data_IF_467296156527
#
_entry.id   IF_467296156527
#
_cell.length_a   1.000
_cell.length_b   1.000
_cell.length_c   1.000
_cell.angle_alpha   90.00
_cell.angle_beta   90.00
_cell.angle_gamma   90.00
#
_symmetry.space_group_name_H-M   'P 1'
#
loop_
_entity.id
_entity.type
_entity.pdbx_description
1 polymer ?
#
# COMPACT_ATOMS: atom_id res chain seq x y z
N UNK A 1 -9.87 -21.44 -0.35
CA UNK A 1 -10.20 -20.10 -0.96
C UNK A 1 -8.45 -19.94 -1.84
N UNK A 2 -8.74 -19.80 -3.28
CA UNK A 2 -7.82 -19.49 -4.34
C UNK A 2 -6.68 -18.26 -3.73
N UNK A 3 -6.82 -17.43 -3.39
CA UNK A 3 -6.34 -16.44 -2.56
C UNK A 3 -5.62 -16.09 -1.10
N UNK A 4 -6.18 -17.57 -0.36
CA UNK A 4 -5.30 -17.93 1.03
C UNK A 4 -3.64 -19.33 0.34
N UNK A 5 -4.15 -19.67 -0.45
CA UNK A 5 -2.95 -20.29 -1.00
C UNK A 5 -1.84 -19.70 -1.82
N UNK A 6 -2.43 -18.55 -2.43
CA UNK A 6 -1.54 -17.29 -2.95
C UNK A 6 -0.53 -17.01 -2.13
N UNK A 7 -1.70 -16.53 -0.78
CA UNK A 7 -0.63 -15.50 0.80
C UNK A 7 0.22 -16.93 1.24
N UNK A 8 -0.37 -18.24 0.93
CA UNK A 8 0.34 -19.63 1.69
C UNK A 8 2.34 -19.46 0.64
N UNK A 9 1.72 -19.21 -0.49
CA UNK A 9 2.59 -19.51 -1.16
C UNK A 9 3.83 -18.31 -1.48
N UNK A 10 3.38 -17.26 -0.45
CA UNK A 10 3.90 -15.99 -0.69
C UNK A 10 4.74 -16.31 0.67
N UNK A 11 4.34 -16.67 1.64
CA UNK A 11 5.02 -17.24 2.82
C UNK A 11 5.71 -17.88 2.55
N UNK A 12 5.57 -18.79 2.54
CA UNK A 12 6.51 -20.27 2.09
C UNK A 12 8.33 -19.60 1.53
N UNK A 13 7.75 -19.11 0.10
CA UNK A 13 8.64 -18.37 -0.56
C UNK A 13 9.43 -17.33 0.12
N UNK A 14 8.67 -16.47 0.72
CA UNK A 14 9.16 -15.38 1.62
C UNK A 14 10.21 -15.71 2.62
N UNK A 15 9.81 -17.01 3.57
CA UNK A 15 10.74 -17.26 4.14
C UNK A 15 11.60 -17.67 4.06
N UNK A 16 11.64 -18.82 2.47
CA UNK A 16 13.30 -19.68 1.78
C UNK A 16 14.16 -18.69 1.41
N UNK A 17 13.83 -17.71 1.42
CA UNK A 17 14.86 -16.21 0.53
C UNK A 17 15.17 -15.84 1.65
N UNK A 18 14.79 -15.34 3.18
CA UNK A 18 14.96 -14.77 4.24
C UNK A 18 16.12 -15.54 4.79
N UNK A 19 15.61 -17.29 4.83
CA UNK A 19 16.37 -17.93 5.69
C UNK A 19 17.71 -17.87 4.92
N UNK A 20 17.78 -18.38 3.61
CA UNK A 20 18.79 -18.28 2.57
C UNK A 20 19.74 -17.03 2.82
N UNK A 21 19.16 -15.80 3.21
CA UNK A 21 19.74 -14.79 3.38
C UNK A 21 20.82 -15.05 4.28
N UNK A 22 19.91 -15.39 5.46
CA UNK A 22 20.46 -15.35 6.71
C UNK A 22 22.13 -16.82 6.83
N UNK A 23 21.90 -17.63 5.97
CA UNK A 23 22.86 -17.98 5.47
C UNK A 23 23.66 -17.82 5.13
N UNK A 24 23.57 -17.22 4.09
CA UNK A 24 24.80 -16.52 3.15
C UNK A 24 25.59 -15.27 4.21
N UNK A 25 24.93 -14.64 4.69
CA UNK A 25 25.48 -14.28 5.72
C UNK A 25 26.66 -14.89 6.51
N UNK A 26 25.65 -15.87 7.23
CA UNK A 26 26.42 -16.19 8.22
C UNK A 26 27.78 -17.05 7.79
N UNK A 27 27.51 -17.63 6.79
CA UNK A 27 28.76 -18.22 6.29
C UNK A 27 29.98 -17.04 5.74
N UNK A 28 29.53 -15.84 5.47
CA UNK A 28 30.28 -14.67 4.98
C UNK A 28 31.22 -14.30 6.08
N UNK A 29 30.34 -14.51 7.23
CA UNK A 29 30.83 -13.51 8.49
C UNK A 29 31.89 -14.94 9.14
N UNK A 30 31.42 -16.21 8.89
CA UNK A 30 32.09 -17.24 9.79
C UNK A 30 33.69 -17.08 8.46
N UNK A 31 33.98 -16.93 7.28
CA UNK A 31 34.61 -16.56 6.47
C UNK A 31 35.78 -15.70 6.20
N UNK A 32 35.50 -14.28 6.86
CA UNK A 32 35.81 -13.51 6.93
C UNK A 32 36.55 -13.53 8.13
N UNK A 33 35.76 -14.19 9.50
CA UNK A 33 36.28 -14.05 10.66
C UNK A 33 37.85 -15.18 10.84
N UNK A 34 37.67 -16.28 9.82
CA UNK A 34 38.84 -17.24 9.55
C UNK A 34 40.12 -16.27 8.82
N UNK A 35 40.13 -15.25 8.18
CA UNK A 35 40.87 -14.43 7.41
C UNK A 35 41.36 -13.51 8.04
N UNK A 36 41.14 -12.52 9.18
CA UNK A 36 41.53 -11.88 10.34
C UNK A 36 42.00 -12.38 10.70
N UNK A 37 42.07 -13.36 11.45
CA UNK A 37 42.35 -14.43 12.36
C UNK A 37 42.69 -15.89 12.34
N UNK A 38 44.10 -15.85 11.93
CA UNK A 38 44.54 -17.34 11.61
C UNK A 38 45.45 -18.48 12.90
N UNK A 39 45.21 -19.22 12.72
CA UNK A 39 45.64 -20.23 13.59
C UNK A 39 44.50 -20.65 14.86
N UNK A 40 45.19 -21.20 16.17
CA UNK A 40 44.46 -21.57 17.36
C UNK A 40 43.63 -20.23 18.27
N UNK A 41 43.23 -19.15 17.89
CA UNK A 41 43.03 -18.03 17.82
C UNK A 41 40.80 -17.86 18.28
N UNK A 42 40.80 -19.68 18.62
CA UNK A 42 39.05 -19.61 19.00
C UNK A 42 38.39 -18.34 19.68
N UNK A 43 38.87 -18.01 20.32
CA UNK A 43 38.11 -16.93 21.40
C UNK A 43 38.01 -15.33 20.82
N UNK A 44 39.36 -15.14 19.78
CA UNK A 44 39.23 -13.88 19.14
C UNK A 44 38.30 -14.01 18.07
N UNK A 45 37.88 -14.93 17.46
CA UNK A 45 36.86 -15.09 16.35
C UNK A 45 35.41 -15.18 17.16
N UNK A 46 35.36 -16.15 18.09
CA UNK A 46 33.95 -15.65 18.89
C UNK A 46 33.59 -14.66 19.12
N UNK A 47 34.49 -13.64 19.85
CA UNK A 47 34.18 -12.65 20.08
C UNK A 47 34.15 -11.23 18.75
N UNK A 48 34.67 -11.73 17.83
CA UNK A 48 34.33 -11.00 16.84
C UNK A 48 33.09 -10.98 16.18
N UNK A 49 33.03 -12.50 16.42
CA UNK A 49 31.19 -12.86 15.65
C UNK A 49 30.47 -12.53 16.76
N UNK A 50 30.35 -12.43 18.04
CA UNK A 50 29.37 -12.24 18.77
C UNK A 50 29.30 -10.52 18.60
N UNK A 51 30.61 -9.58 18.60
CA UNK A 51 30.71 -8.58 18.25
C UNK A 51 29.56 -8.03 17.09
N UNK A 52 30.13 -8.50 15.39
CA UNK A 52 29.45 -8.40 14.61
C UNK A 52 27.84 -8.94 14.64
N UNK A 53 26.77 -9.68 15.41
CA UNK A 53 25.87 -9.99 15.54
C UNK A 53 25.08 -9.19 16.39
N UNK A 54 25.75 -8.94 17.66
CA UNK A 54 25.18 -7.47 18.02
C UNK A 54 24.81 -6.47 18.01
N UNK A 55 26.03 -5.60 16.58
CA UNK A 55 25.77 -4.83 15.71
C UNK A 55 24.59 -5.05 15.16
N UNK A 56 24.91 -5.94 14.27
CA UNK A 56 24.06 -6.39 13.39
C UNK A 56 22.38 -6.41 13.50
N UNK A 57 22.21 -7.10 14.87
CA UNK A 57 20.66 -6.73 15.38
C UNK A 57 20.55 -5.70 15.68
N UNK A 58 21.03 -4.64 16.76
CA UNK A 58 21.20 -3.40 17.04
C UNK A 58 20.47 -2.76 15.72
N UNK A 59 21.36 -2.36 14.58
CA UNK A 59 21.04 -2.05 13.17
C UNK A 59 19.46 -2.50 12.76
N UNK A 60 19.39 -3.33 12.77
CA UNK A 60 17.91 -4.30 12.49
C UNK A 60 17.09 -3.74 13.40
N UNK A 61 16.76 -3.75 14.70
CA UNK A 61 15.93 -3.31 15.60
C UNK A 61 15.37 -2.28 15.61
N UNK A 62 16.68 -1.32 15.50
CA UNK A 62 16.41 0.16 15.64
C UNK A 62 15.54 0.74 14.03
N UNK A 63 16.11 0.05 12.75
CA UNK A 63 15.78 0.67 11.64
C UNK A 63 14.16 0.07 11.33
N UNK A 64 13.32 -1.27 12.11
CA UNK A 64 12.36 -1.94 11.89
C UNK A 64 11.99 -0.93 13.14
N UNK A 65 12.25 -0.29 13.87
CA UNK A 65 10.98 0.58 14.95
C UNK A 65 11.11 1.67 14.21
N UNK A 66 12.22 2.33 13.59
CA UNK A 66 11.67 3.74 13.24
C UNK A 66 11.08 3.81 11.62
N UNK A 67 11.15 3.34 11.23
CA UNK A 67 10.55 2.48 9.91
C UNK A 67 9.21 2.11 10.06
N UNK A 68 8.65 1.01 11.42
CA UNK A 68 7.17 0.96 11.93
C UNK A 68 6.58 2.26 12.19
N UNK A 69 7.60 3.00 12.87
CA UNK A 69 6.96 3.86 13.66
C UNK A 69 6.27 5.16 12.99
N UNK A 70 7.26 5.72 11.28
CA UNK A 70 7.40 6.75 10.83
C UNK A 70 7.22 6.36 9.81
N UNK A 71 6.89 5.42 8.87
CA UNK A 71 7.44 5.06 7.41
C UNK A 71 6.11 4.32 7.30
N UNK A 72 5.75 3.05 7.99
CA UNK A 72 4.42 2.32 7.50
C UNK A 72 3.36 2.29 7.35
N UNK A 73 2.69 3.47 8.32
CA UNK A 73 1.53 3.95 8.33
C UNK A 73 1.49 5.21 6.72
N UNK A 74 2.48 6.00 6.59
CA UNK A 74 2.65 6.48 5.55
C UNK A 74 2.35 5.79 4.37
N UNK A 75 3.48 4.82 4.29
CA UNK A 75 3.84 4.26 2.83
C UNK A 75 2.35 3.55 2.56
N UNK A 76 1.63 2.63 3.64
CA UNK A 76 0.02 2.51 3.32
C UNK A 76 -1.07 3.20 2.72
N UNK A 77 -0.77 4.58 3.29
CA UNK A 77 -1.69 5.45 3.00
C UNK A 77 -1.26 6.38 1.74
N UNK A 78 -0.18 6.33 1.18
CA UNK A 78 0.65 6.31 0.14
C UNK A 78 0.35 6.16 -1.90
N UNK A 79 0.88 4.65 -0.84
CA UNK A 79 0.86 3.52 -2.71
C UNK A 79 -0.03 2.65 -2.05
N UNK A 80 -0.89 2.26 -0.92
CA UNK A 80 -2.03 1.43 -0.45
C UNK A 80 -1.34 0.30 -0.72
N UNK A 81 -1.76 -0.56 0.53
CA UNK A 81 -1.65 -2.03 0.73
C UNK A 81 -0.91 -2.93 -0.30
N UNK A 82 -1.67 -2.68 -1.74
CA UNK A 82 -1.15 -3.27 -3.18
C UNK A 82 0.44 -2.87 -3.24
N UNK A 83 0.69 -1.48 -3.18
CA UNK A 83 2.02 -0.97 -3.21
C UNK A 83 2.86 -1.47 -1.65
N UNK A 84 2.21 -1.09 -1.03
CA UNK A 84 3.49 -1.80 0.16
C UNK A 84 4.18 -2.92 0.11
N UNK A 85 2.69 -4.20 -0.28
CA UNK A 85 3.28 -5.26 -0.42
C UNK A 85 4.61 -5.93 -1.15
N UNK A 86 5.07 -4.71 -1.63
CA UNK A 86 5.97 -5.22 -3.04
C UNK A 86 7.38 -3.95 -2.61
N UNK A 87 7.26 -3.82 -1.21
CA UNK A 87 8.51 -3.43 -0.90
C UNK A 87 9.86 -4.11 -0.37
N UNK A 88 9.62 -4.99 0.07
CA UNK A 88 10.56 -5.91 0.37
C UNK A 88 10.75 -6.53 -0.50
N UNK A 89 10.28 -7.37 -1.73
CA UNK A 89 10.80 -7.56 -3.11
C UNK A 89 11.57 -6.88 -3.37
N UNK A 90 10.76 -6.06 -3.66
CA UNK A 90 11.93 -5.30 -4.24
C UNK A 90 13.09 -4.56 -3.53
N UNK A 91 13.19 -4.39 -2.39
CA UNK A 91 14.68 -4.74 -1.32
C UNK A 91 15.55 -5.32 -1.37
N UNK A 92 14.75 -6.97 -1.37
CA UNK A 92 15.56 -8.30 -1.42
C UNK A 92 15.92 -8.40 -3.27
N UNK A 93 15.81 -8.09 -4.24
CA UNK A 93 16.16 -7.91 -5.81
C UNK A 93 17.41 -7.15 -5.78
N UNK A 94 17.46 -5.66 -5.01
CA UNK A 94 17.87 -4.86 -5.34
C UNK A 94 19.16 -5.31 -4.53
N UNK A 95 19.00 -5.64 -3.21
CA UNK A 95 20.26 -6.36 -2.49
C UNK A 95 20.84 -7.60 -2.96
N UNK A 96 20.44 -8.56 -3.44
CA UNK A 96 20.75 -9.72 -3.72
C UNK A 96 21.29 -9.66 -5.29
N UNK A 97 20.86 -8.16 -6.23
CA UNK A 97 21.49 -8.27 -7.38
C UNK A 97 22.94 -7.17 -6.92
N UNK A 98 23.02 -6.54 -6.13
CA UNK A 98 24.19 -5.48 -5.70
C UNK A 98 25.17 -6.85 -5.04
N UNK A 99 24.87 -7.79 -4.11
CA UNK A 99 25.48 -8.99 -3.50
C UNK A 99 26.23 -9.73 -5.36
N UNK A 100 25.33 -10.30 -6.26
CA UNK A 100 25.84 -10.92 -6.68
C UNK A 100 27.04 -10.16 -7.70
N UNK A 101 26.78 -9.00 -8.16
CA UNK A 101 27.71 -8.48 -8.84
C UNK A 101 29.35 -7.60 -7.83
N UNK A 102 28.77 -7.69 -6.83
CA UNK A 102 29.73 -7.19 -6.12
C UNK A 102 29.50 -8.23 -4.32
N UNK A 103 30.10 -8.92 -4.63
CA UNK A 103 29.70 -10.17 -3.02
C UNK A 103 31.15 -10.08 -2.51
N UNK A 104 30.56 -8.29 -1.82
CA UNK A 104 32.05 -7.56 -0.52
C UNK A 104 30.69 -7.94 0.95
N UNK A 105 31.46 -8.07 1.93
CA UNK A 105 31.11 -8.23 3.27
C UNK A 105 30.41 -6.78 3.67
N UNK A 106 30.75 -5.96 3.59
CA UNK A 106 30.05 -4.80 3.65
C UNK A 106 28.70 -4.79 2.95
N UNK A 107 28.70 -5.09 1.32
CA UNK A 107 27.31 -5.09 0.65
C UNK A 107 26.10 -6.09 1.01
N UNK A 108 26.77 -7.30 1.35
CA UNK A 108 26.13 -8.35 2.16
C UNK A 108 25.70 -7.59 3.58
N UNK A 109 26.43 -6.95 4.53
CA UNK A 109 25.73 -6.74 5.91
C UNK A 109 24.82 -5.48 5.24
N UNK A 110 24.76 -5.03 4.88
CA UNK A 110 23.91 -3.56 4.88
C UNK A 110 22.86 -4.31 3.95
N UNK A 111 22.90 -4.52 2.55
CA UNK A 111 21.53 -5.56 2.04
C UNK A 111 20.70 -6.19 3.02
N UNK A 112 21.54 -6.80 3.72
CA UNK A 112 21.10 -8.29 4.96
C UNK A 112 20.20 -7.06 6.03
N UNK A 113 20.27 -6.64 6.66
CA UNK A 113 20.02 -5.01 7.59
C UNK A 113 18.79 -4.43 7.09
N UNK A 114 18.78 -4.03 5.84
CA UNK A 114 17.52 -3.50 5.31
C UNK A 114 16.67 -4.25 4.88
N UNK A 115 16.98 -5.85 4.54
CA UNK A 115 16.09 -6.87 3.61
C UNK A 115 15.13 -6.94 5.61
N UNK A 116 15.85 -7.29 6.46
CA UNK A 116 15.36 -8.05 7.66
C UNK A 116 14.43 -6.62 8.44
N UNK A 117 15.16 -5.27 8.30
CA UNK A 117 14.79 -4.14 8.57
C UNK A 117 12.99 -4.25 7.92
N UNK A 118 13.17 -4.51 6.58
CA UNK A 118 11.65 -4.22 5.89
C UNK A 118 10.93 -5.49 6.78
N UNK A 119 11.32 -6.47 6.41
CA UNK A 119 10.81 -7.97 6.87
C UNK A 119 9.91 -7.54 8.20
N UNK A 120 10.64 -7.37 9.22
CA UNK A 120 10.54 -7.14 10.53
C UNK A 120 8.53 -5.90 10.51
N UNK A 121 8.98 -5.05 10.07
CA UNK A 121 8.23 -4.10 9.60
C UNK A 121 7.03 -3.52 8.69
N UNK A 122 7.44 -3.38 7.33
CA UNK A 122 6.42 -3.09 6.48
C UNK A 122 6.02 -4.51 6.31
N UNK A 123 6.83 -6.11 5.92
CA UNK A 123 6.03 -6.80 4.89
C UNK A 123 5.59 -7.60 6.69
N UNK A 124 5.88 -7.80 7.77
CA UNK A 124 4.97 -7.97 8.79
C UNK A 124 3.50 -7.24 9.20
N UNK A 125 3.71 -6.21 8.59
CA UNK A 125 2.37 -5.20 8.74
C UNK A 125 1.36 -5.09 7.44
N UNK A 126 2.18 -5.55 6.45
CA UNK A 126 1.25 -5.35 5.39
C UNK A 126 0.77 -7.29 5.35
N UNK A 127 0.97 -7.86 5.57
CA UNK A 127 0.95 -9.74 5.33
C UNK A 127 -0.28 -9.92 6.01
N UNK A 128 -0.19 -9.05 7.43
CA UNK A 128 -1.39 -9.61 8.42
C UNK A 128 -2.32 -8.29 7.82
N UNK A 129 -2.47 -7.54 7.19
CA UNK A 129 -3.41 -6.42 6.01
C UNK A 129 -4.01 -7.31 5.39
N UNK A 130 -3.14 -8.08 4.23
CA UNK A 130 -3.68 -9.06 3.35
C UNK A 130 -4.56 -9.76 3.75
N UNK A 131 -4.93 -10.41 5.38
CA UNK A 131 -6.29 -10.81 5.72
C UNK A 131 -7.56 -10.48 6.41
N UNK A 132 -7.31 -9.38 5.80
CA UNK A 132 -8.50 -8.40 5.88
C UNK A 132 -9.75 -8.44 5.07
N UNK A 133 -9.88 -8.60 3.78
CA UNK A 133 -10.71 -8.96 3.33
C UNK A 133 -11.25 -10.55 3.30
N UNK A 134 -10.79 -11.57 3.92
CA UNK A 134 -11.33 -12.72 4.04
C UNK A 134 -12.32 -12.84 5.24
N UNK A 135 -13.41 -13.32 4.95
CA UNK A 135 -14.28 -13.81 5.52
C UNK A 135 -14.13 -14.33 7.06
N UNK A 136 -14.96 -14.40 7.96
CA UNK A 136 -14.55 -14.81 9.29
C UNK A 136 -14.27 -16.26 9.35
N UNK A 137 -14.86 -16.73 8.78
CA UNK A 137 -15.28 -18.75 8.75
C UNK A 137 -13.70 -19.42 8.22
N UNK A 138 -12.76 -17.88 7.00
CA UNK A 138 -12.01 -18.56 6.43
C UNK A 138 -10.57 -17.94 6.71
N UNK A 139 -10.78 -16.61 7.52
CA UNK A 139 -9.66 -16.26 8.35
C UNK A 139 -9.52 -16.60 8.85
N UNK A 140 -9.26 -16.92 9.86
CA UNK A 140 -8.98 -18.19 11.60
C UNK A 140 -7.94 -19.14 10.95
N UNK A 141 -9.05 -20.21 10.49
CA UNK A 141 -8.12 -21.19 9.99
C UNK A 141 -7.32 -21.35 9.11
N UNK A 142 -7.84 -20.34 7.94
CA UNK A 142 -6.28 -19.92 7.03
C UNK A 142 -5.07 -19.45 7.31
N UNK A 143 -5.57 -18.67 8.22
CA UNK A 143 -4.11 -17.62 8.73
C UNK A 143 -3.40 -18.30 9.97
N UNK A 144 -4.05 -18.93 10.87
CA UNK A 144 -3.49 -19.79 11.52
C UNK A 144 -2.31 -21.24 10.45
N UNK A 145 -3.22 -21.85 9.89
CA UNK A 145 -2.56 -22.91 9.14
C UNK A 145 -1.16 -22.21 8.43
N UNK A 146 -1.56 -21.49 7.51
CA UNK A 146 -0.65 -20.18 7.43
C UNK A 146 0.93 -20.11 7.82
N UNK A 147 0.54 -19.82 9.05
CA UNK A 147 1.54 -18.94 10.13
C UNK A 147 2.05 -20.38 10.25
N UNK A 148 1.74 -21.56 11.03
CA UNK A 148 1.61 -22.79 11.68
C UNK A 148 2.45 -23.60 10.28
N UNK A 149 1.55 -23.95 9.71
CA UNK A 149 1.66 -25.37 8.80
C UNK A 149 2.46 -24.91 7.54
N UNK A 150 2.15 -23.75 7.07
CA UNK A 150 3.18 -23.73 5.62
C UNK A 150 4.12 -22.39 6.05
N UNK A 151 4.65 -22.16 7.30
CA UNK A 151 5.56 -21.24 7.68
C UNK A 151 6.54 -22.53 7.36
N UNK A 152 6.37 -23.57 7.93
CA UNK A 152 7.40 -24.81 8.37
C UNK A 152 7.78 -25.62 6.88
N UNK A 153 6.79 -25.40 6.07
CA UNK A 153 7.18 -25.99 4.67
C UNK A 153 8.71 -24.88 4.02
N UNK A 154 8.17 -23.57 4.72
CA UNK A 154 9.25 -23.06 4.22
C UNK A 154 10.36 -23.14 4.97
N UNK A 155 10.86 -23.06 5.75
CA UNK A 155 11.77 -23.94 6.72
C UNK A 155 12.21 -25.09 6.40
N UNK A 156 11.95 -25.87 5.93
CA UNK A 156 11.78 -27.32 5.68
C UNK A 156 12.87 -26.89 4.09
N UNK A 157 11.88 -26.29 2.82
CA UNK A 157 12.31 -26.15 1.64
C UNK A 157 14.12 -25.53 1.51
N UNK A 158 13.97 -24.25 2.69
CA UNK A 158 15.53 -23.74 2.68
C UNK A 158 16.23 -24.61 3.07
N UNK A 159 16.24 -25.80 4.45
CA UNK A 159 17.22 -26.64 4.59
C UNK A 159 17.92 -27.72 3.88
N UNK A 160 16.10 -28.33 2.97
CA UNK A 160 16.76 -29.11 2.44
C UNK A 160 17.51 -28.43 0.86
N UNK A 161 17.52 -27.61 0.78
CA UNK A 161 18.09 -26.20 -0.23
C UNK A 161 19.56 -26.16 0.42
N UNK A 162 19.96 -25.78 1.37
CA UNK A 162 21.55 -25.43 1.78
C UNK A 162 22.24 -27.39 1.93
N UNK A 163 21.16 -27.64 2.03
CA UNK A 163 22.02 -29.20 2.39
C UNK A 163 22.42 -29.89 1.05
N UNK A 164 21.48 -29.89 0.20
CA UNK A 164 21.81 -30.52 -1.28
C UNK A 164 23.09 -29.27 -1.70
N UNK A 165 22.62 -28.28 -1.67
CA UNK A 165 23.58 -27.46 -2.34
C UNK A 165 24.64 -27.03 -2.00
N UNK A 166 25.11 -26.96 -0.57
CA UNK A 166 27.01 -26.91 0.52
C UNK A 166 27.21 -28.24 0.72
N UNK A 167 26.69 -29.29 1.15
CA UNK A 167 27.07 -30.87 0.73
C UNK A 167 27.26 -31.51 -0.49
N UNK A 168 26.07 -31.44 -1.22
CA UNK A 168 25.95 -32.16 -1.75
C UNK A 168 26.88 -31.84 -3.39
N UNK A 169 26.31 -30.66 -3.63
CA UNK A 169 26.74 -29.98 -4.81
C UNK A 169 27.90 -29.05 -4.63
N UNK A 170 28.79 -28.82 -3.65
CA UNK A 170 29.36 -27.99 -3.50
C UNK A 170 29.05 -26.29 -3.50
N UNK A 171 28.26 -26.52 -3.63
CA UNK A 171 28.43 -24.72 -4.39
C UNK A 171 28.93 -23.29 -3.61
N UNK A 172 29.56 -22.76 -4.56
CA UNK A 172 30.14 -21.72 -3.85
C UNK A 172 28.73 -20.40 -2.98
N UNK A 173 29.26 -18.94 -2.64
CA UNK A 173 28.59 -18.70 -1.95
C UNK A 173 27.92 -17.74 -3.19
N UNK A 174 28.15 -17.77 -4.30
CA UNK A 174 28.16 -17.19 -5.48
C UNK A 174 26.34 -17.83 -5.85
N UNK A 175 26.20 -18.80 -5.99
CA UNK A 175 25.10 -19.68 -6.17
C UNK A 175 24.17 -19.67 -5.77
N UNK A 176 23.87 -19.50 -4.30
CA UNK A 176 23.11 -19.13 -3.42
C UNK A 176 22.60 -18.14 -3.61
N UNK A 177 23.12 -16.74 -3.82
CA UNK A 177 22.65 -15.28 -3.83
C UNK A 177 22.24 -15.37 -5.16
N UNK A 178 22.78 -15.67 -6.54
CA UNK A 178 22.17 -16.08 -7.44
C UNK A 178 20.57 -16.71 -7.71
N UNK A 179 20.36 -17.98 -6.64
CA UNK A 179 19.38 -18.11 -6.51
C UNK A 179 18.61 -17.53 -5.89
N UNK A 180 18.75 -17.04 -4.74
CA UNK A 180 17.99 -16.24 -4.07
C UNK A 180 17.57 -15.05 -4.83
N UNK A 181 18.45 -14.31 -5.89
CA UNK A 181 17.65 -13.36 -6.68
C UNK A 181 17.05 -13.63 -7.60
N UNK A 182 16.62 -14.88 -8.12
CA UNK A 182 15.87 -15.19 -8.95
C UNK A 182 14.78 -15.88 -7.98
N UNK A 183 14.89 -16.32 -7.00
CA UNK A 183 13.17 -16.43 -5.83
C UNK A 183 12.48 -15.28 -5.80
N UNK A 184 13.50 -13.89 -5.33
CA UNK A 184 13.42 -12.84 -5.01
C UNK A 184 12.34 -12.64 -6.42
N UNK A 185 12.94 -12.59 -7.58
CA UNK A 185 11.84 -12.16 -8.85
C UNK A 185 10.66 -12.65 -9.12
N UNK A 186 10.66 -13.98 -8.38
CA UNK A 186 9.17 -14.93 -8.16
C UNK A 186 8.55 -14.69 -7.02
N UNK A 187 8.91 -14.13 -5.90
CA UNK A 187 8.53 -13.40 -4.67
C UNK A 187 8.03 -12.10 -5.62
N UNK A 188 8.32 -11.29 -6.26
CA UNK A 188 7.83 -10.07 -6.51
C UNK A 188 6.50 -10.44 -7.10
N UNK A 189 6.45 -11.68 -8.42
CA UNK A 189 5.61 -11.87 -9.17
C UNK A 189 4.49 -12.24 -8.11
N UNK A 190 4.91 -12.59 -7.28
CA UNK A 190 3.61 -13.35 -6.13
C UNK A 190 2.59 -12.13 -5.08
N UNK A 191 3.61 -11.52 -5.40
CA UNK A 191 3.50 -9.94 -4.50
C UNK A 191 2.86 -9.32 -5.80
N UNK A 192 2.77 -9.04 -6.54
CA UNK A 192 2.03 -8.54 -7.47
C UNK A 192 0.27 -9.33 -7.63
N UNK A 193 0.37 -10.44 -7.80
CA UNK A 193 -0.59 -11.44 -7.67
C UNK A 193 -1.90 -11.17 -6.27
N UNK A 194 -0.88 -11.42 -5.20
CA UNK A 194 -1.53 -11.53 -4.16
C UNK A 194 -2.02 -9.87 -4.05
N UNK A 195 -1.45 -8.59 -4.40
CA UNK A 195 -2.15 -7.59 -4.10
C UNK A 195 -3.29 -6.95 -5.00
N UNK A 196 -2.89 -7.90 -6.12
CA UNK A 196 -4.04 -7.82 -7.16
C UNK A 196 -5.73 -8.13 -6.43
N UNK A 197 -5.18 -9.57 -6.14
CA UNK A 197 -6.20 -10.52 -5.10
C UNK A 197 -7.01 -9.75 -4.32
N UNK A 198 -5.76 -9.36 -3.26
CA UNK A 198 -6.76 -8.43 -2.39
C UNK A 198 -7.34 -7.56 -2.67
N UNK A 199 -7.21 -6.11 -3.60
CA UNK A 199 -8.44 -5.45 -4.37
C UNK A 199 -9.55 -6.21 -4.67
N UNK A 200 -9.54 -6.90 -5.62
CA UNK A 200 -11.28 -7.70 -5.77
C UNK A 200 -11.10 -8.44 -4.67
N UNK A 201 -10.99 -9.48 -3.89
CA UNK A 201 -11.75 -9.31 -2.55
C UNK A 201 -12.10 -8.51 -1.53
N UNK A 202 -11.56 -7.57 -1.87
CA UNK A 202 -12.14 -6.30 -0.42
C UNK A 202 -13.08 -6.01 -1.41
N UNK A 203 -12.96 -5.47 -2.27
CA UNK A 203 -14.77 -5.23 -3.20
C UNK A 203 -15.78 -6.58 -2.73
N UNK A 204 -15.22 -7.50 -2.53
CA UNK A 204 -16.36 -8.85 -3.12
C UNK A 204 -16.86 -8.88 -1.54
N UNK A 205 -16.04 -8.67 -0.59
CA UNK A 205 -16.30 -9.17 1.10
C UNK A 205 -17.21 -7.42 1.88
N UNK A 206 -16.76 -6.14 1.47
CA UNK A 206 -17.33 -5.00 2.21
C UNK A 206 -18.40 -4.42 1.16
N UNK A 207 -18.61 -5.31 0.12
CA UNK A 207 -19.37 -4.87 -0.77
C UNK A 207 -19.51 -3.40 -1.31
N UNK A 208 -19.79 -2.67 -2.20
CA UNK A 208 -19.61 -1.24 -2.88
C UNK A 208 -19.70 -0.07 -1.70
N UNK A 209 -19.16 0.39 -1.74
CA UNK A 209 -18.93 1.55 -0.51
C UNK A 209 -19.85 2.61 -0.63
N UNK A 210 -20.63 3.46 -0.38
CA UNK A 210 -21.09 4.80 -0.99
C UNK A 210 -20.40 5.66 -1.04
N UNK A 211 -20.37 6.64 -1.78
CA UNK A 211 -19.52 8.00 -1.39
C UNK A 211 -19.50 8.66 -0.63
N UNK A 212 -18.32 9.33 -0.86
CA UNK A 212 -18.67 10.33 0.69
C UNK A 212 -18.60 11.51 0.35
N UNK A 213 -18.49 12.64 1.32
CA UNK A 213 -18.40 14.04 0.81
C UNK A 213 -17.10 14.56 1.46
N UNK A 214 -15.90 15.13 0.69
CA UNK A 214 -14.75 15.43 1.12
C UNK A 214 -14.53 16.57 1.60
N UNK A 215 -14.78 17.90 0.90
CA UNK A 215 -15.13 18.88 0.96
C UNK A 215 -16.77 19.16 0.85
N UNK A 216 -16.65 20.51 1.75
CA UNK A 216 -18.06 21.22 1.54
C UNK A 216 -18.26 22.40 0.34
N UNK A 217 -19.21 22.54 -0.11
CA UNK A 217 -19.21 23.43 -1.26
C UNK A 217 -19.74 24.79 -0.47
N UNK A 218 -18.82 25.96 -0.83
CA UNK A 218 -19.36 27.21 -0.78
C UNK A 218 -20.75 28.17 -1.00
N UNK A 219 -21.35 28.49 -0.27
CA UNK A 219 -21.75 29.65 -0.40
C UNK A 219 -21.91 30.28 -2.09
N UNK A 220 -22.58 30.35 -3.03
CA UNK A 220 -22.26 31.06 -3.67
C UNK A 220 -23.19 32.46 -3.72
N UNK A 221 -23.09 34.05 -3.85
CA UNK A 221 -23.56 34.81 -4.28
C UNK A 221 -23.71 35.62 -5.72
N UNK A 222 -24.26 35.87 -6.36
CA UNK A 222 -24.71 35.95 -7.88
C UNK A 222 -25.64 36.69 -8.16
N UNK A 223 -24.99 38.09 -8.99
CA UNK A 223 -25.64 38.97 -9.59
C UNK A 223 -26.88 38.29 -10.56
N UNK A 224 -28.22 39.10 -10.68
CA UNK A 224 -29.60 38.98 -11.35
C UNK A 224 -29.32 39.12 -12.88
N UNK A 225 -29.70 38.33 -13.46
CA UNK A 225 -29.45 39.15 -15.00
C UNK A 225 -28.10 38.69 -15.89
N UNK A 226 -27.22 38.29 -15.04
CA UNK A 226 -25.68 37.79 -15.41
C UNK A 226 -25.39 36.54 -15.79
N UNK A 227 -25.45 35.82 -16.55
CA UNK A 227 -25.10 34.79 -16.93
C UNK A 227 -23.21 34.36 -15.77
N UNK A 228 -23.25 33.64 -14.92
CA UNK A 228 -22.71 33.15 -14.40
C UNK A 228 -22.42 31.75 -14.09
N UNK A 229 -20.92 31.01 -13.82
CA UNK A 229 -20.61 29.69 -13.55
C UNK A 229 -19.82 29.63 -12.51
N UNK A 230 -20.03 27.72 -12.17
CA UNK A 230 -19.54 27.45 -11.07
C UNK A 230 -19.05 25.79 -10.97
N UNK A 231 -17.83 25.73 -11.06
CA UNK A 231 -17.48 24.01 -11.34
C UNK A 231 -17.43 23.43 -9.64
N UNK A 232 -17.99 22.34 -9.34
CA UNK A 232 -17.78 21.80 -8.52
C UNK A 232 -16.21 20.86 -8.51
N UNK A 233 -15.43 20.82 -7.32
CA UNK A 233 -14.29 20.33 -7.34
C UNK A 233 -14.01 18.89 -7.66
N UNK A 234 -13.56 18.51 -8.20
CA UNK A 234 -13.10 16.59 -7.70
C UNK A 234 -13.32 16.17 -6.85
N UNK A 235 -12.30 16.87 -6.24
CA UNK A 235 -12.43 16.13 -4.52
C UNK A 235 -13.34 17.01 -3.68
N UNK A 236 -14.43 17.49 -4.29
CA UNK A 236 -15.73 17.78 -3.32
C UNK A 236 -16.18 16.30 -2.77
N UNK A 237 -16.60 15.21 -3.61
CA UNK A 237 -16.90 14.01 -3.33
C UNK A 237 -16.14 12.79 -3.57
N UNK A 238 -15.52 11.64 -3.02
CA UNK A 238 -14.23 10.62 -3.36
C UNK A 238 -15.30 9.53 -3.08
N UNK A 239 -14.95 8.36 -3.69
CA UNK A 239 -15.44 6.76 -3.75
C UNK A 239 -14.27 6.45 -2.90
N UNK A 240 -14.43 5.54 -2.03
CA UNK A 240 -13.71 4.68 -0.96
C UNK A 240 -13.43 3.23 -1.59
N UNK A 241 -13.93 3.07 -2.93
CA UNK A 241 -13.88 1.85 -3.98
C UNK A 241 -13.00 2.66 -4.85
N UNK A 242 -11.52 2.21 -4.71
CA UNK A 242 -10.43 2.76 -6.15
C UNK A 242 -11.18 2.50 -7.74
N UNK A 243 -11.45 3.18 -8.44
CA UNK A 243 -11.63 3.25 -9.98
C UNK A 243 -13.03 3.25 -9.96
N UNK A 244 -13.93 3.90 -9.29
CA UNK A 244 -15.50 3.48 -9.82
C UNK A 244 -15.78 5.25 -10.15
N UNK A 245 -16.25 5.46 -11.36
CA UNK A 245 -16.41 6.53 -11.77
C UNK A 245 -18.17 7.43 -10.93
N UNK A 246 -18.47 8.62 -10.44
CA UNK A 246 -19.51 9.22 -10.27
C UNK A 246 -19.74 9.75 -11.65
N UNK A 247 -21.35 9.19 -11.13
CA UNK A 247 -22.76 10.10 -11.94
C UNK A 247 -23.11 11.33 -10.95
N UNK A 248 -23.24 12.46 -11.35
CA UNK A 248 -23.31 13.84 -10.64
C UNK A 248 -24.74 14.35 -11.00
N UNK A 249 -25.60 14.13 -10.42
CA UNK A 249 -27.07 14.85 -10.34
C UNK A 249 -27.18 16.04 -9.58
N UNK A 250 -28.08 16.90 -9.78
CA UNK A 250 -28.47 18.10 -9.07
C UNK A 250 -29.96 18.73 -9.30
N UNK A 251 -30.67 18.91 -7.80
CA UNK A 251 -32.10 19.16 -7.98
C UNK A 251 -32.26 20.56 -6.76
N UNK A 252 -33.09 20.59 -6.61
CA UNK A 252 -33.43 21.65 -5.61
C UNK A 252 -33.74 21.09 -4.39
N UNK A 253 -32.77 21.40 -3.02
CA UNK A 253 -33.15 20.57 -1.50
C UNK A 253 -34.51 20.29 -1.01
N UNK A 254 -35.58 21.07 -1.27
CA UNK A 254 -36.86 20.71 -1.40
C UNK A 254 -37.56 19.82 -2.77
N UNK A 255 -36.63 18.55 -2.88
CA UNK A 255 -36.76 17.90 -4.15
C UNK A 255 -37.70 18.69 -5.59
N UNK A 256 -37.34 20.04 -5.94
CA UNK A 256 -38.03 20.60 -6.65
C UNK A 256 -36.53 20.26 -7.90
N UNK A 257 -37.53 20.08 -9.58
CA UNK A 257 -36.57 20.27 -10.58
C UNK A 257 -35.71 21.78 -10.59
N UNK A 258 -34.58 21.85 -11.02
CA UNK A 258 -33.71 22.78 -10.97
C UNK A 258 -34.65 23.73 -12.35
N UNK A 259 -34.91 25.48 -11.87
CA UNK A 259 -35.23 26.40 -12.67
C UNK A 259 -34.60 26.29 -13.96
N UNK A 260 -36.16 26.65 -15.04
CA UNK A 260 -35.23 26.65 -16.36
C UNK A 260 -34.12 27.52 -16.57
N UNK A 261 -33.50 28.71 -15.79
CA UNK A 261 -32.16 29.40 -15.98
C UNK A 261 -30.67 28.60 -14.91
N UNK A 262 -31.18 27.53 -14.96
CA UNK A 262 -30.14 26.81 -13.97
C UNK A 262 -29.93 25.30 -14.68
N UNK A 263 -28.22 25.27 -15.51
CA UNK A 263 -27.95 24.12 -16.13
C UNK A 263 -26.76 23.78 -15.49
N UNK A 264 -26.87 22.34 -15.20
CA UNK A 264 -25.47 21.47 -15.02
C UNK A 264 -25.55 20.32 -15.85
N UNK A 265 -23.96 20.73 -16.09
CA UNK A 265 -23.32 19.61 -17.06
C UNK A 265 -22.66 18.58 -16.00
N UNK A 266 -22.99 17.83 -16.09
CA UNK A 266 -22.90 16.38 -15.83
C UNK A 266 -21.34 15.61 -15.67
N UNK A 267 -21.01 16.10 -16.91
CA UNK A 267 -19.63 15.83 -17.48
C UNK A 267 -18.35 16.50 -16.98
N UNK A 268 -18.78 18.22 -17.36
CA UNK A 268 -17.56 18.79 -16.91
C UNK A 268 -18.01 19.23 -15.26
N UNK A 269 -19.05 19.10 -14.59
CA UNK A 269 -19.63 19.08 -13.19
C UNK A 269 -19.85 20.65 -12.76
N UNK A 270 -20.15 21.42 -14.19
CA UNK A 270 -19.99 23.00 -14.13
C UNK A 270 -21.75 23.35 -14.05
N UNK A 271 -21.95 24.26 -13.27
CA UNK A 271 -23.21 24.86 -13.56
C UNK A 271 -23.12 26.34 -14.09
N UNK A 272 -24.06 26.47 -14.81
CA UNK A 272 -24.49 27.49 -15.57
C UNK A 272 -25.27 28.19 -15.13
N UNK A 273 -25.63 29.58 -14.37
CA UNK A 273 -27.00 30.40 -13.78
C UNK A 273 -27.09 31.58 -14.90
N UNK A 274 -28.39 32.06 -15.09
CA UNK A 274 -28.75 33.31 -15.91
C UNK A 274 -30.08 33.80 -14.81
N UNK A 275 -30.13 33.80 -13.77
CA UNK A 275 -31.51 34.23 -13.07
C UNK A 275 -32.13 35.50 -13.74
N UNK A 276 -33.23 35.20 -13.16
CA UNK A 276 -34.26 36.44 -13.90
C UNK A 276 -33.41 37.34 -12.76
N UNK A 277 -33.92 38.99 -13.68
CA UNK A 277 -33.26 40.15 -13.10
C UNK A 277 -34.33 40.43 -12.04
N UNK A 278 -35.49 40.15 -11.84
CA UNK A 278 -36.37 40.17 -10.60
C UNK A 278 -36.14 39.38 -9.26
N UNK A 279 -34.96 38.38 -9.67
CA UNK A 279 -35.07 36.96 -8.87
C UNK A 279 -34.03 37.50 -7.62
N UNK A 280 -35.04 37.54 -6.23
CA UNK A 280 -34.41 37.73 -5.01
C UNK A 280 -34.08 37.23 -4.12
N UNK A 281 -35.17 35.86 -4.11
CA UNK A 281 -34.97 35.08 -3.02
C UNK A 281 -33.98 33.81 -3.20
N UNK A 282 -33.58 33.48 -2.45
CA UNK A 282 -32.00 32.29 -1.62
C UNK A 282 -32.71 31.02 -2.26
N UNK A 283 -31.91 30.12 -2.61
CA UNK A 283 -32.11 28.51 -2.54
C UNK A 283 -31.15 28.20 -2.52
N UNK A 284 -31.36 26.42 -1.80
CA UNK A 284 -30.76 25.51 -2.17
C UNK A 284 -30.51 24.41 -2.82
N UNK A 285 -29.36 24.06 -3.61
CA UNK A 285 -29.43 23.00 -4.46
C UNK A 285 -28.18 22.01 -3.36
N UNK A 286 -28.91 20.71 -3.73
CA UNK A 286 -28.60 19.19 -3.49
C UNK A 286 -27.67 18.91 -4.57
N UNK A 287 -26.64 18.47 -4.70
CA UNK A 287 -25.89 17.58 -5.22
C UNK A 287 -25.76 16.23 -4.84
N UNK A 288 -26.15 15.46 -6.14
CA UNK A 288 -25.88 13.47 -5.82
C UNK A 288 -24.71 13.31 -6.13
N UNK A 289 -24.03 12.59 -5.51
CA UNK A 289 -22.79 11.67 -6.62
C UNK A 289 -23.32 10.22 -6.10
N UNK A 290 -23.63 9.46 -7.41
CA UNK A 290 -23.65 8.49 -7.55
C UNK A 290 -22.76 7.48 -8.10
N UNK A 291 -22.71 6.00 -7.31
CA UNK A 291 -21.60 5.55 -8.08
C UNK A 291 -22.01 4.41 -8.98
N UNK A 292 -21.33 3.35 -9.37
CA UNK A 292 -21.99 2.23 -10.33
C UNK A 292 -23.31 1.18 -9.90
N UNK A 293 -22.90 1.13 -8.43
CA UNK A 293 -24.15 0.34 -8.07
C UNK A 293 -25.23 0.99 -7.43
N UNK A 294 -25.14 2.31 -7.75
CA UNK A 294 -26.36 3.36 -7.52
C UNK A 294 -26.52 3.34 -5.84
N UNK A 295 -24.95 3.86 -5.19
CA UNK A 295 -25.10 4.23 -3.88
C UNK A 295 -24.82 5.93 -3.69
N UNK A 296 -25.31 6.66 -3.06
CA UNK A 296 -25.18 8.36 -3.06
C UNK A 296 -24.67 8.61 -2.04
N UNK A 297 -23.83 9.76 -1.98
CA UNK A 297 -23.42 10.66 -1.10
C UNK A 297 -24.14 11.96 -1.70
N UNK A 298 -24.67 12.85 -1.04
CA UNK A 298 -25.28 14.42 -0.77
C UNK A 298 -24.37 15.22 -0.33
N UNK A 299 -24.30 16.71 -0.96
CA UNK A 299 -23.67 18.01 -0.65
C UNK A 299 -24.61 19.36 -0.67
N UNK A 300 -24.78 19.91 0.10
CA UNK A 300 -25.90 21.17 -0.64
C UNK A 300 -24.97 22.43 -0.77
N UNK A 301 -25.48 23.24 -1.81
CA UNK A 301 -24.92 24.53 -1.87
C UNK A 301 -26.17 25.57 -1.90
N UNK A 302 -25.49 26.36 -1.11
CA UNK A 302 -26.52 27.72 -1.01
C UNK A 302 -25.80 28.77 -2.06
N UNK A 303 -27.19 29.20 -2.70
CA UNK A 303 -27.23 30.41 -3.60
C UNK A 303 -27.73 31.72 -3.53
N UNK A 304 -27.66 32.44 -3.13
CA UNK A 304 -28.09 33.73 -2.90
C UNK A 304 -27.73 35.01 -4.16
N UNK A 305 -28.79 36.09 -4.11
CA UNK A 305 -28.80 36.91 -5.51
C UNK A 305 -28.81 38.51 -4.86
N UNK A 306 -28.34 39.21 -6.08
CA UNK A 306 -28.35 40.35 -5.79
C UNK A 306 -28.96 41.15 -7.19
N UNK A 307 -28.93 42.32 -6.62
CA UNK A 307 -28.92 43.18 -7.99
C UNK A 307 -27.69 43.87 -8.28
N UNK A 308 -27.62 43.79 -9.50
CA UNK A 308 -26.32 44.91 -9.97
C UNK A 308 -25.94 46.59 -9.55
N UNK A 309 -27.47 46.89 -9.27
CA UNK A 309 -27.66 47.92 -9.01
C UNK A 309 -27.71 48.99 -7.56
N UNK A 310 -27.69 47.51 -6.70
CA UNK A 310 -27.58 47.83 -5.03
C UNK A 310 -26.24 47.50 -4.52
N UNK A 311 -25.06 46.94 -5.70
CA UNK A 311 -23.97 47.14 -4.97
C UNK A 311 -23.49 48.57 -5.09
N UNK A 312 -23.25 49.43 -5.35
CA UNK A 312 -23.07 50.76 -5.08
C UNK A 312 -23.26 52.00 -3.48
N UNK A 313 -23.94 51.22 -3.02
CA UNK A 313 -24.56 51.93 -1.74
C UNK A 313 -23.94 51.17 -0.51
N UNK A 314 -23.34 50.16 -0.93
CA UNK A 314 -22.72 49.48 0.19
C UNK A 314 -20.87 49.78 0.65
N UNK A 315 -20.80 50.99 0.31
CA UNK A 315 -19.25 51.49 0.64
C UNK A 315 -19.47 52.15 2.32
#
# INVERSE_FOLDING_TARGET
SRYLLLIAAFVVLLIFIISTGEYILARLVSEESLRLFSGDQTDLIENWQTQFYSSYYSWITLLSFLIQLFLVSRLINWIGLRGSVLVLPIIMIIGYGLMFFFPIFSIIRYAMIAENSANYSIQNTTRHALFLPVPRKHKYLGKTTIETFFYRVGDLLYGVFIFFGAQYFNWPLEAFIASNLILAVGLLLLAIRVGHHNTMAKQKVLGNSPPVVVAALPQLHMPVGIMSKFSISECTFDDPDIGDALKYHAQQSNGDVLPKWIRFDRMTRTFTFQPPHEHTQSMSIEIHATDFEGLTATNLMKVSFFKPDDAEEAL
#
